data_IF_321469396800
#
_entry.id   IF_321469396800
#
_cell.length_a   1.000
_cell.length_b   1.000
_cell.length_c   1.000
_cell.angle_alpha   90.00
_cell.angle_beta   90.00
_cell.angle_gamma   90.00
#
_symmetry.space_group_name_H-M   'P 1'
#
loop_
_entity.id
_entity.type
_entity.pdbx_description
1 polymer ?
#
# COMPACT_ATOMS: atom_id res chain seq x y z
N UNK A 1 -11.92 -46.46 -41.39
CA UNK A 1 -11.53 -46.28 -40.00
C UNK A 1 -11.85 -44.97 -39.62
N UNK A 2 -12.80 -44.95 -39.07
CA UNK A 2 -13.26 -43.31 -38.51
C UNK A 2 -12.81 -43.69 -37.18
N UNK A 3 -11.65 -42.64 -37.34
CA UNK A 3 -10.72 -42.27 -36.19
C UNK A 3 -11.37 -41.29 -34.89
N UNK A 4 -11.47 -42.00 -34.05
CA UNK A 4 -12.21 -41.24 -32.69
C UNK A 4 -11.79 -39.91 -32.55
N UNK A 5 -12.12 -39.15 -32.35
CA UNK A 5 -12.08 -37.75 -32.26
C UNK A 5 -12.13 -37.70 -31.10
N UNK A 6 -11.03 -37.76 -29.82
CA UNK A 6 -10.83 -37.57 -28.91
C UNK A 6 -11.60 -36.35 -27.96
N UNK A 7 -12.41 -36.53 -27.45
CA UNK A 7 -12.86 -35.52 -26.90
C UNK A 7 -12.06 -34.80 -25.66
N UNK A 8 -11.29 -33.44 -26.73
CA UNK A 8 -10.10 -32.57 -26.32
C UNK A 8 -10.78 -31.52 -25.05
N UNK A 9 -11.19 -31.76 -24.27
CA UNK A 9 -12.34 -30.92 -22.70
C UNK A 9 -10.74 -30.36 -22.65
N UNK A 10 -10.54 -29.64 -21.83
CA UNK A 10 -9.51 -28.65 -20.76
C UNK A 10 -10.87 -28.14 -20.00
N UNK A 11 -10.14 -28.32 -18.39
CA UNK A 11 -11.42 -27.35 -17.59
C UNK A 11 -10.65 -26.02 -17.14
N UNK A 12 -11.59 -25.14 -16.97
CA UNK A 12 -11.04 -23.91 -16.85
C UNK A 12 -11.04 -23.66 -15.26
N UNK A 13 -9.80 -23.24 -14.48
CA UNK A 13 -9.22 -23.07 -13.61
C UNK A 13 -10.39 -22.25 -12.54
N UNK A 14 -10.68 -21.52 -12.74
CA UNK A 14 -11.85 -20.21 -12.08
C UNK A 14 -13.35 -21.34 -12.13
N UNK A 15 -13.80 -20.86 -13.18
CA UNK A 15 -15.19 -21.51 -13.06
C UNK A 15 -15.71 -22.61 -13.16
N UNK A 16 -14.44 -24.12 -13.43
CA UNK A 16 -14.55 -25.57 -13.07
C UNK A 16 -15.07 -25.57 -14.92
N UNK A 17 -15.65 -25.22 -15.74
CA UNK A 17 -16.67 -25.16 -16.88
C UNK A 17 -15.47 -25.77 -18.29
N UNK A 18 -15.96 -26.99 -18.93
CA UNK A 18 -15.04 -27.57 -19.69
C UNK A 18 -14.87 -26.89 -20.88
N UNK A 19 -13.83 -26.94 -21.13
CA UNK A 19 -13.47 -25.94 -22.60
C UNK A 19 -12.48 -27.13 -23.47
N UNK A 20 -13.11 -26.86 -25.07
CA UNK A 20 -12.15 -27.08 -26.10
C UNK A 20 -10.56 -26.92 -25.20
N UNK A 21 -9.62 -27.57 -26.02
CA UNK A 21 -8.43 -27.46 -25.75
C UNK A 21 -7.29 -25.71 -25.99
N UNK A 22 -7.94 -25.81 -27.14
CA UNK A 22 -7.97 -24.51 -28.33
C UNK A 22 -8.19 -23.27 -27.83
N UNK A 23 -8.89 -23.31 -26.71
CA UNK A 23 -10.32 -22.14 -26.80
C UNK A 23 -8.99 -20.87 -26.45
N UNK A 24 -9.37 -19.80 -26.81
CA UNK A 24 -8.62 -18.64 -27.20
C UNK A 24 -8.81 -17.70 -25.45
N UNK A 25 -8.08 -18.60 -24.60
CA UNK A 25 -8.20 -17.98 -23.11
C UNK A 25 -6.52 -18.30 -23.14
N UNK A 26 -6.68 -17.64 -21.31
CA UNK A 26 -5.38 -17.63 -20.84
C UNK A 26 -4.83 -19.19 -20.91
N UNK A 27 -3.44 -19.22 -20.92
CA UNK A 27 -2.90 -20.47 -20.69
C UNK A 27 -1.79 -20.60 -20.01
N UNK A 28 -1.69 -21.83 -19.07
CA UNK A 28 -0.35 -21.72 -18.09
C UNK A 28 0.73 -23.04 -18.92
N UNK A 29 2.07 -22.57 -18.83
CA UNK A 29 2.87 -23.40 -19.15
C UNK A 29 2.71 -24.96 -18.79
N UNK A 30 2.14 -25.26 -17.84
CA UNK A 30 1.90 -26.26 -16.69
C UNK A 30 0.54 -27.00 -17.41
N UNK A 31 -0.14 -26.50 -18.34
CA UNK A 31 -1.82 -26.83 -18.62
C UNK A 31 -2.78 -26.33 -18.18
N UNK A 32 -2.81 -25.49 -16.89
CA UNK A 32 -3.89 -24.88 -16.52
C UNK A 32 -4.50 -23.47 -17.46
N UNK A 33 -5.40 -23.83 -17.31
CA UNK A 33 -6.61 -23.19 -18.59
C UNK A 33 -7.64 -22.14 -17.60
N UNK A 34 -7.55 -20.89 -18.13
CA UNK A 34 -8.71 -19.99 -18.01
C UNK A 34 -9.39 -19.46 -19.29
N UNK A 35 -10.53 -19.67 -19.25
CA UNK A 35 -11.51 -19.75 -20.14
C UNK A 35 -11.56 -18.20 -20.44
N UNK A 36 -12.14 -17.87 -21.90
CA UNK A 36 -11.75 -16.53 -22.37
C UNK A 36 -13.39 -15.52 -21.29
N UNK A 37 -14.22 -16.29 -20.60
CA UNK A 37 -15.19 -15.44 -20.10
C UNK A 37 -14.79 -14.92 -18.78
N UNK A 38 -13.61 -16.16 -17.99
CA UNK A 38 -12.87 -15.83 -16.76
C UNK A 38 -11.67 -14.82 -16.86
N UNK A 39 -11.47 -14.76 -18.14
CA UNK A 39 -10.10 -13.94 -18.38
C UNK A 39 -10.48 -12.24 -17.91
N UNK A 40 -11.25 -11.41 -17.91
CA UNK A 40 -11.49 -10.63 -17.41
C UNK A 40 -11.54 -10.12 -15.83
N UNK A 41 -12.46 -11.34 -14.63
CA UNK A 41 -12.03 -11.53 -13.86
C UNK A 41 -10.51 -11.75 -13.15
N UNK A 42 -10.11 -12.37 -14.44
CA UNK A 42 -8.46 -13.06 -13.80
C UNK A 42 -7.68 -11.73 -13.44
N UNK A 43 -7.86 -11.11 -14.65
CA UNK A 43 -7.35 -9.68 -15.20
C UNK A 43 -7.45 -8.68 -13.66
N UNK A 44 -8.77 -8.33 -13.47
CA UNK A 44 -8.84 -7.93 -12.45
C UNK A 44 -8.49 -8.32 -11.51
N UNK A 45 -8.46 -9.47 -10.89
CA UNK A 45 -8.11 -10.08 -9.41
C UNK A 45 -6.45 -9.51 -9.49
N UNK A 46 -5.77 -9.53 -10.83
CA UNK A 46 -4.00 -9.18 -10.47
C UNK A 46 -4.06 -7.59 -10.65
N UNK A 47 -4.84 -7.33 -11.34
CA UNK A 47 -5.06 -5.83 -11.24
C UNK A 47 -5.58 -4.93 -10.12
N UNK A 48 -5.95 -5.87 -9.15
CA UNK A 48 -6.49 -5.10 -7.83
C UNK A 48 -5.15 -5.01 -6.90
N UNK A 49 -4.72 -5.72 -7.00
CA UNK A 49 -3.17 -5.59 -5.78
C UNK A 49 -1.84 -6.09 -6.95
N UNK A 50 -1.80 -4.99 -7.80
CA UNK A 50 -0.31 -4.91 -8.94
C UNK A 50 0.86 -4.97 -8.19
N UNK A 51 1.31 -4.36 -7.22
CA UNK A 51 2.11 -4.12 -6.28
C UNK A 51 2.78 -5.84 -6.38
N UNK A 52 1.85 -6.88 -5.81
CA UNK A 52 2.02 -8.22 -5.44
C UNK A 52 1.93 -9.08 -6.43
N UNK A 53 0.95 -9.17 -7.64
CA UNK A 53 0.50 -9.74 -8.86
C UNK A 53 1.32 -9.73 -9.78
N UNK A 54 1.90 -8.48 -9.98
CA UNK A 54 2.52 -8.52 -11.31
C UNK A 54 4.11 -8.77 -11.15
N UNK A 55 4.99 -9.55 -11.94
CA UNK A 55 3.99 -10.45 -13.22
C UNK A 55 3.25 -11.15 -12.18
N UNK A 56 2.14 -11.39 -13.83
CA UNK A 56 1.13 -12.42 -13.27
C UNK A 56 1.59 -13.75 -13.28
N UNK A 57 0.93 -14.48 -12.13
CA UNK A 57 1.39 -15.90 -12.22
C UNK A 57 -0.52 -16.25 -12.37
N UNK A 58 0.34 -17.80 -12.62
CA UNK A 58 -0.94 -19.29 -12.42
C UNK A 58 -1.70 -18.95 -10.75
N UNK A 59 -2.91 -18.88 -10.83
CA UNK A 59 -3.78 -18.96 -9.47
C UNK A 59 -2.96 -20.76 -9.11
N UNK A 60 -2.79 -21.75 -9.89
CA UNK A 60 -2.79 -22.97 -9.42
C UNK A 60 -1.59 -23.73 -8.89
N UNK A 61 -0.44 -23.49 -10.12
CA UNK A 61 0.65 -23.62 -10.00
C UNK A 61 2.08 -22.46 -9.31
N UNK A 62 1.22 -21.56 -9.29
CA UNK A 62 2.28 -20.29 -9.14
C UNK A 62 2.97 -19.52 -10.01
N UNK A 63 3.05 -20.46 -11.49
CA UNK A 63 4.60 -19.78 -12.47
C UNK A 63 3.88 -18.85 -13.37
N UNK A 64 4.74 -17.97 -13.55
CA UNK A 64 4.42 -16.53 -14.74
C UNK A 64 3.43 -17.14 -15.93
N UNK A 65 2.92 -16.02 -15.83
CA UNK A 65 1.81 -16.33 -16.99
C UNK A 65 2.50 -15.56 -18.39
N UNK A 66 2.68 -16.48 -19.65
CA UNK A 66 2.62 -15.71 -20.71
C UNK A 66 2.35 -13.91 -21.17
N UNK A 67 2.83 -13.40 -20.75
CA UNK A 67 2.59 -12.01 -20.88
C UNK A 67 1.65 -11.51 -22.08
N UNK A 68 2.20 -11.91 -23.46
CA UNK A 68 1.60 -11.75 -24.69
C UNK A 68 -0.10 -12.32 -24.86
N UNK A 69 -0.19 -13.21 -24.11
CA UNK A 69 -1.70 -14.02 -23.81
C UNK A 69 -2.25 -13.17 -23.14
N UNK A 70 -1.72 -12.57 -21.51
CA UNK A 70 -2.49 -11.76 -20.73
C UNK A 70 -2.81 -10.10 -21.48
N UNK A 71 -2.22 -9.92 -22.07
CA UNK A 71 -1.95 -8.60 -22.79
C UNK A 71 -3.25 -8.42 -23.66
N UNK A 72 -3.57 -9.50 -24.57
CA UNK A 72 -4.57 -9.33 -25.78
C UNK A 72 -6.00 -9.68 -24.81
N UNK A 73 -6.07 -10.20 -23.67
CA UNK A 73 -7.26 -9.64 -23.05
C UNK A 73 -7.73 -8.43 -22.49
N UNK A 74 -6.51 -7.50 -22.52
CA UNK A 74 -6.54 -6.25 -21.20
C UNK A 74 -7.18 -5.31 -22.26
N UNK A 75 -8.40 -4.81 -21.52
CA UNK A 75 -8.62 -3.23 -22.05
C UNK A 75 -7.64 -2.28 -22.13
N UNK A 76 -7.63 -1.35 -23.14
CA UNK A 76 -6.86 -0.27 -23.09
C UNK A 76 -5.90 0.09 -21.83
N UNK A 77 -7.07 0.77 -21.04
CA UNK A 77 -7.11 1.52 -19.52
C UNK A 77 -6.22 0.30 -18.64
N UNK A 78 -6.41 -0.97 -18.67
CA UNK A 78 -6.07 -2.10 -18.13
C UNK A 78 -4.66 -2.42 -18.32
N UNK A 79 -4.20 -2.69 -19.64
CA UNK A 79 -2.48 -2.42 -20.19
C UNK A 79 -2.51 -1.28 -20.09
N UNK A 80 -2.55 -0.80 -20.11
CA UNK A 80 -2.02 0.92 -19.23
C UNK A 80 -1.43 0.66 -17.96
N UNK A 81 -1.96 0.45 -17.09
CA UNK A 81 -1.96 -0.06 -15.77
C UNK A 81 -1.08 -1.04 -15.36
N UNK A 82 -1.30 -1.76 -16.02
CA UNK A 82 -0.14 -3.15 -16.21
C UNK A 82 0.98 -2.78 -16.49
N UNK A 83 1.84 -1.94 -17.64
CA UNK A 83 3.00 -1.65 -17.68
C UNK A 83 3.11 -0.47 -17.07
N UNK A 84 2.56 0.12 -16.75
CA UNK A 84 3.28 0.85 -15.38
C UNK A 84 3.71 0.33 -14.26
N UNK A 85 3.20 -0.90 -13.33
CA UNK A 85 3.25 -1.28 -12.46
C UNK A 85 4.30 -2.70 -12.99
N UNK A 86 4.73 -3.18 -14.16
CA UNK A 86 6.17 -3.77 -14.59
C UNK A 86 7.11 -2.91 -14.78
N UNK A 87 7.05 -1.52 -15.62
CA UNK A 87 7.75 -0.86 -15.43
C UNK A 87 8.72 -0.66 -14.19
N UNK A 88 7.65 -0.25 -13.13
CA UNK A 88 7.95 -0.26 -11.54
C UNK A 88 9.10 -1.31 -11.05
N UNK A 89 8.60 -2.59 -11.23
CA UNK A 89 9.68 -3.86 -10.80
C UNK A 89 10.20 -3.61 -11.00
N UNK A 90 10.81 -3.37 -12.42
CA UNK A 90 11.81 -3.45 -13.41
C UNK A 90 12.62 -2.35 -12.87
N UNK A 91 12.82 -1.37 -12.11
CA UNK A 91 13.21 -0.12 -11.68
C UNK A 91 14.40 -0.45 -10.72
N UNK A 92 15.89 0.10 -10.74
CA UNK A 92 16.19 -0.02 -9.47
C UNK A 92 15.87 1.17 -8.64
N UNK A 93 15.28 0.78 -7.65
CA UNK A 93 15.25 1.62 -6.49
C UNK A 93 16.17 2.92 -6.05
N UNK A 94 17.35 2.03 -6.31
CA UNK A 94 18.57 2.92 -5.65
C UNK A 94 19.15 4.04 -7.17
N UNK A 95 18.91 3.46 -7.84
CA UNK A 95 19.50 4.34 -9.01
C UNK A 95 18.03 4.82 -10.10
N UNK A 96 16.99 4.64 -9.68
CA UNK A 96 15.43 5.15 -10.83
C UNK A 96 14.36 5.44 -9.51
N UNK A 97 13.85 6.68 -10.44
CA UNK A 97 12.30 7.00 -9.73
C UNK A 97 11.57 6.78 -10.72
N UNK A 98 10.59 6.73 -10.76
CA UNK A 98 9.29 6.59 -11.23
C UNK A 98 8.67 7.70 -11.04
N UNK A 99 8.76 8.76 -11.82
CA UNK A 99 8.15 10.04 -11.68
C UNK A 99 6.18 10.33 -12.41
N UNK A 100 5.56 10.76 -12.16
CA UNK A 100 4.05 11.05 -12.73
C UNK A 100 3.47 12.42 -12.80
N UNK A 101 3.31 12.75 -13.93
CA UNK A 101 2.75 14.13 -13.61
C UNK A 101 1.40 13.68 -13.25
N UNK A 102 1.04 14.81 -11.90
CA UNK A 102 -0.48 15.07 -11.45
C UNK A 102 -1.79 15.12 -12.07
N UNK A 103 -1.76 15.27 -13.77
CA UNK A 103 -2.69 15.80 -14.14
C UNK A 103 -2.59 15.42 -15.96
N UNK A 104 -1.96 14.37 -15.70
CA UNK A 104 -2.22 13.33 -17.09
C UNK A 104 -1.49 12.11 -16.70
N UNK A 105 -1.66 10.91 -17.97
CA UNK A 105 -1.11 9.43 -17.68
C UNK A 105 0.73 10.02 -18.06
N UNK A 106 1.19 11.13 -18.25
CA UNK A 106 2.75 11.42 -19.05
C UNK A 106 3.54 10.42 -17.57
N UNK A 107 4.13 9.55 -17.88
CA UNK A 107 5.22 9.30 -16.72
C UNK A 107 7.06 9.35 -17.22
N UNK A 108 7.75 9.49 -16.40
CA UNK A 108 9.09 8.82 -16.99
C UNK A 108 9.98 9.03 -15.58
N UNK A 109 11.24 8.16 -16.11
CA UNK A 109 12.22 7.41 -15.01
C UNK A 109 12.95 8.88 -15.27
N UNK A 110 13.45 9.12 -13.75
CA UNK A 110 14.41 9.99 -13.07
C UNK A 110 15.65 9.54 -12.46
N UNK A 111 16.61 9.74 -12.84
CA UNK A 111 17.93 9.16 -11.96
C UNK A 111 17.52 10.03 -10.23
N UNK A 112 17.92 8.82 -9.35
CA UNK A 112 17.98 9.52 -7.90
C UNK A 112 18.82 10.70 -7.66
N UNK A 113 19.88 10.69 -8.50
CA UNK A 113 21.11 11.87 -8.08
C UNK A 113 20.77 13.08 -8.87
N UNK A 114 20.09 13.02 -10.06
CA UNK A 114 19.42 14.35 -10.89
C UNK A 114 17.98 14.52 -10.03
N UNK A 115 17.49 14.22 -8.91
CA UNK A 115 16.09 14.29 -8.84
C UNK A 115 16.00 16.30 -8.23
N UNK A 116 14.72 16.24 -9.34
CA UNK A 116 14.68 17.63 -8.99
C UNK A 116 12.94 18.08 -8.35
N UNK A 117 12.42 18.81 -7.32
CA UNK A 117 11.45 19.16 -7.00
C UNK A 117 10.59 19.50 -8.11
N UNK A 118 10.71 20.18 -9.18
CA UNK A 118 10.11 20.65 -10.38
C UNK A 118 10.17 19.73 -12.05
N UNK A 119 8.71 19.33 -11.92
CA UNK A 119 8.42 18.05 -12.93
C UNK A 119 7.39 18.90 -14.09
N UNK A 120 8.70 18.60 -15.33
CA UNK A 120 7.76 19.37 -16.46
C UNK A 120 6.75 18.35 -17.31
N UNK A 121 5.67 18.15 -17.40
CA UNK A 121 5.00 17.20 -18.10
C UNK A 121 5.63 17.19 -19.78
N UNK A 122 5.90 16.12 -20.24
CA UNK A 122 6.64 16.28 -21.48
C UNK A 122 5.21 15.92 -22.94
N UNK A 123 3.94 15.40 -21.73
CA UNK A 123 2.53 15.17 -22.79
C UNK A 123 2.18 15.86 -23.64
N UNK A 124 1.86 15.78 -24.75
CA UNK A 124 1.54 17.04 -26.09
C UNK A 124 0.68 17.73 -25.42
N UNK A 125 -0.69 17.41 -24.84
CA UNK A 125 -1.70 17.80 -24.59
C UNK A 125 -1.58 18.95 -23.28
N UNK A 126 -0.56 18.18 -22.38
CA UNK A 126 -0.43 19.01 -20.71
C UNK A 126 0.17 19.99 -20.26
N UNK A 127 1.92 19.89 -20.72
CA UNK A 127 2.73 20.72 -20.86
C UNK A 127 2.53 21.27 -19.35
N UNK A 128 2.36 20.86 -18.37
CA UNK A 128 2.38 21.50 -16.83
C UNK A 128 3.46 21.46 -16.09
N UNK A 129 3.80 22.47 -15.39
CA UNK A 129 5.00 22.33 -14.41
C UNK A 129 4.18 21.80 -12.69
N UNK A 130 4.67 21.15 -12.35
CA UNK A 130 4.36 20.77 -11.12
C UNK A 130 5.45 20.26 -10.05
N UNK A 131 5.15 20.59 -8.92
CA UNK A 131 6.08 20.04 -7.74
C UNK A 131 5.62 18.41 -7.65
N UNK A 132 6.94 17.39 -7.70
CA UNK A 132 7.00 16.45 -7.30
C UNK A 132 6.55 15.58 -6.05
N UNK A 133 7.08 16.62 -4.81
CA UNK A 133 6.95 16.44 -3.63
C UNK A 133 5.08 16.71 -3.35
N UNK A 134 4.79 17.67 -3.62
CA UNK A 134 3.55 18.26 -2.97
C UNK A 134 2.25 18.01 -4.08
N UNK A 135 2.80 17.90 -5.16
CA UNK A 135 2.01 17.75 -6.56
C UNK A 135 1.10 19.54 -6.78
N UNK A 136 1.37 19.88 -6.23
CA UNK A 136 0.80 21.35 -6.91
C UNK A 136 0.95 21.93 -8.19
N UNK A 137 0.59 22.16 -8.81
CA UNK A 137 0.63 23.02 -10.30
C UNK A 137 1.67 24.26 -9.96
N UNK A 138 2.84 24.75 -10.60
CA UNK A 138 3.70 26.03 -10.74
C UNK A 138 3.51 26.40 -12.09
N UNK A 139 3.53 28.15 -12.67
CA UNK A 139 3.55 28.39 -13.94
C UNK A 139 4.96 28.49 -14.07
N UNK A 140 5.69 27.74 -15.62
CA UNK A 140 7.14 27.88 -15.99
C UNK A 140 7.35 29.06 -16.37
N UNK A 141 8.13 29.93 -16.56
CA UNK A 141 8.38 30.93 -17.31
C UNK A 141 8.60 30.54 -18.38
N UNK A 142 8.26 31.22 -19.41
CA UNK A 142 8.44 31.09 -20.85
C UNK A 142 10.09 31.16 -21.48
N UNK A 143 10.94 32.55 -20.70
CA UNK A 143 11.89 33.27 -21.11
C UNK A 143 13.32 33.02 -20.38
N UNK A 144 12.96 31.96 -18.80
CA UNK A 144 14.31 32.08 -17.73
C UNK A 144 14.42 33.71 -17.57
N UNK A 145 14.00 34.78 -18.00
CA UNK A 145 14.21 36.59 -17.97
C UNK A 145 12.76 36.87 -16.84
N UNK A 146 13.15 36.72 -15.53
CA UNK A 146 12.21 37.05 -14.69
C UNK A 146 11.88 38.25 -14.52
N UNK A 147 10.79 39.47 -14.55
CA UNK A 147 10.87 40.36 -14.19
C UNK A 147 10.01 40.57 -12.55
N UNK A 148 9.88 41.78 -12.18
CA UNK A 148 10.09 42.00 -10.56
C UNK A 148 8.59 41.35 -10.29
N UNK A 149 7.73 41.61 -11.13
CA UNK A 149 6.39 40.97 -10.80
C UNK A 149 5.66 39.42 -10.93
N UNK A 150 6.71 38.78 -12.20
CA UNK A 150 6.95 37.51 -12.00
C UNK A 150 7.52 36.76 -11.26
N UNK A 151 8.72 37.37 -10.60
CA UNK A 151 9.36 37.20 -9.81
C UNK A 151 9.03 37.03 -8.14
N UNK A 152 8.27 37.33 -7.92
CA UNK A 152 6.76 38.26 -6.81
C UNK A 152 5.69 36.80 -6.87
N UNK A 153 5.26 36.61 -8.04
CA UNK A 153 4.51 35.43 -8.43
C UNK A 153 5.38 34.32 -8.31
N UNK A 154 6.70 34.06 -8.26
CA UNK A 154 7.14 32.77 -8.54
C UNK A 154 7.73 32.75 -6.87
N UNK A 155 7.48 33.67 -5.80
CA UNK A 155 7.24 33.18 -4.37
C UNK A 155 6.37 33.32 -3.73
N UNK A 156 5.32 33.80 -4.21
CA UNK A 156 3.92 33.62 -3.93
C UNK A 156 3.68 32.08 -3.71
N UNK A 157 2.68 31.46 -2.76
CA UNK A 157 1.80 30.52 -2.51
C UNK A 157 1.61 29.73 -3.72
N UNK A 158 2.47 28.96 -4.35
CA UNK A 158 2.17 27.97 -5.30
C UNK A 158 2.85 28.75 -6.87
N UNK A 159 4.04 29.28 -6.83
CA UNK A 159 5.27 29.69 -7.56
C UNK A 159 6.32 28.53 -7.05
N UNK A 160 7.17 28.61 -8.18
CA UNK A 160 8.07 27.78 -8.57
C UNK A 160 9.47 27.68 -6.85
N UNK A 161 9.71 29.25 -6.55
CA UNK A 161 10.51 29.07 -5.48
C UNK A 161 10.03 28.94 -4.20
N UNK A 162 8.71 28.88 -4.11
CA UNK A 162 7.71 28.65 -2.99
C UNK A 162 8.06 26.62 -2.88
N UNK A 163 8.19 26.37 -3.33
CA UNK A 163 8.53 24.67 -3.66
C UNK A 163 9.49 24.11 -3.59
N UNK A 164 10.74 25.31 -3.08
CA UNK A 164 12.02 25.24 -2.85
C UNK A 164 11.80 24.10 -1.15
N UNK A 165 10.88 24.51 -0.48
CA UNK A 165 10.80 24.11 0.93
C UNK A 165 10.65 22.68 0.90
N UNK A 166 9.63 22.26 -0.18
CA UNK A 166 8.82 21.25 -0.21
C UNK A 166 10.29 20.16 -0.67
N UNK A 167 11.38 20.66 -0.85
CA UNK A 167 12.40 19.89 -1.12
C UNK A 167 13.24 19.22 0.21
N UNK A 168 12.94 20.47 1.33
CA UNK A 168 13.97 20.37 2.36
C UNK A 168 13.04 20.00 3.47
N UNK A 169 11.68 19.69 3.04
CA UNK A 169 10.77 18.94 4.16
C UNK A 169 10.68 17.59 3.52
N UNK A 170 11.02 17.25 2.56
CA UNK A 170 10.32 15.94 1.66
C UNK A 170 10.46 14.64 2.32
N UNK A 171 11.38 14.61 2.92
CA UNK A 171 11.91 13.13 4.08
C UNK A 171 11.47 13.28 4.90
N UNK A 172 11.18 14.07 5.95
CA UNK A 172 10.26 14.27 6.84
C UNK A 172 8.88 14.39 6.87
N UNK A 173 8.23 14.71 5.73
CA UNK A 173 6.73 14.57 4.71
C UNK A 173 6.62 12.70 4.85
N UNK A 174 7.71 12.78 4.05
CA UNK A 174 7.49 10.68 3.65
C UNK A 174 7.28 9.94 4.89
N UNK A 175 8.68 10.26 5.85
CA UNK A 175 8.05 9.48 7.17
C UNK A 175 6.78 9.72 8.29
N UNK A 176 6.55 11.00 7.74
CA UNK A 176 5.23 11.57 8.35
C UNK A 176 4.23 10.29 8.01
N UNK A 177 4.02 10.50 6.31
CA UNK A 177 2.77 10.07 5.64
C UNK A 177 2.97 8.28 5.96
N UNK A 178 4.06 7.82 6.01
CA UNK A 178 3.97 6.27 6.20
C UNK A 178 4.12 5.84 7.52
N UNK A 179 4.46 6.77 8.31
CA UNK A 179 3.99 6.67 9.96
C UNK A 179 2.52 6.72 9.49
N UNK A 180 1.79 7.44 9.56
CA UNK A 180 0.11 7.60 9.45
C UNK A 180 -0.37 6.52 8.56
N UNK A 181 -0.21 6.16 7.35
CA UNK A 181 -0.56 4.86 6.57
C UNK A 181 -0.16 3.32 7.34
N UNK A 182 0.60 3.32 8.16
CA UNK A 182 1.16 2.19 8.64
C UNK A 182 0.29 2.39 10.27
N UNK A 183 -0.20 3.22 10.64
CA UNK A 183 -0.80 3.26 11.68
C UNK A 183 -2.26 2.54 11.58
N UNK A 184 -3.14 3.54 10.06
CA UNK A 184 -5.11 3.22 9.56
C UNK A 184 -4.79 1.90 8.95
N UNK A 185 -3.51 0.91 8.87
CA UNK A 185 -3.76 -0.24 8.16
C UNK A 185 -2.60 -1.36 8.75
N UNK A 186 -3.19 -2.73 9.40
CA UNK A 186 -1.66 -3.32 9.78
C UNK A 186 -1.47 -3.97 8.21
N UNK A 187 0.20 -4.44 7.92
CA UNK A 187 0.76 -4.83 6.85
C UNK A 187 0.50 -5.97 7.28
N UNK A 188 0.70 -7.01 6.65
CA UNK A 188 1.44 -8.60 6.34
C UNK A 188 2.37 -8.79 6.76
N UNK A 189 3.27 -9.45 7.70
CA UNK A 189 4.67 -9.83 7.59
C UNK A 189 5.68 -10.18 6.58
N UNK A 190 4.26 -11.17 6.10
CA UNK A 190 4.89 -12.05 4.98
C UNK A 190 4.94 -10.98 3.51
N UNK A 191 4.18 -10.27 3.01
CA UNK A 191 4.02 -9.52 1.71
C UNK A 191 3.61 -8.00 1.45
N UNK A 192 3.60 -7.72 3.18
CA UNK A 192 3.55 -6.06 3.16
C UNK A 192 2.02 -5.50 2.54
N UNK A 193 1.10 -6.95 2.14
CA UNK A 193 -0.40 -6.03 1.60
C UNK A 193 -1.25 -5.32 3.10
N UNK A 194 -1.17 -4.24 3.26
CA UNK A 194 -1.81 -3.44 3.90
C UNK A 194 -3.55 -4.37 4.26
N UNK A 195 -4.02 -4.00 5.18
CA UNK A 195 -5.39 -4.18 5.16
C UNK A 195 -5.95 -3.95 6.63
N UNK A 196 -7.18 -3.71 6.78
CA UNK A 196 -8.38 -3.53 7.95
C UNK A 196 -9.01 -4.48 8.28
N UNK A 197 -8.82 -5.31 9.43
CA UNK A 197 -9.74 -6.08 10.16
C UNK A 197 -11.22 -6.62 9.76
N UNK A 198 -12.15 -6.81 10.24
CA UNK A 198 -13.69 -6.58 9.95
C UNK A 198 -13.77 -7.74 10.89
N UNK A 199 -13.58 -8.83 11.52
CA UNK A 199 -14.18 -9.75 12.13
C UNK A 199 -13.27 -9.63 13.73
N UNK A 200 -14.09 -10.72 14.74
CA UNK A 200 -13.17 -10.26 16.04
C UNK A 200 -12.30 -10.97 15.98
N UNK A 201 -11.98 -12.30 15.39
CA UNK A 201 -10.62 -13.00 16.10
C UNK A 201 -9.67 -11.57 15.18
N UNK A 202 -8.44 -12.19 16.34
CA UNK A 202 -7.28 -11.45 16.12
C UNK A 202 -6.42 -12.05 15.05
N UNK A 203 -6.28 -13.25 14.69
CA UNK A 203 -5.84 -14.24 13.85
C UNK A 203 -6.21 -13.93 12.50
N UNK A 204 -5.40 -13.60 11.88
CA UNK A 204 -5.04 -13.19 10.11
C UNK A 204 -4.67 -14.33 9.56
N UNK A 205 -5.33 -14.54 8.44
CA UNK A 205 -4.49 -15.39 6.65
C UNK A 205 -4.37 -14.64 5.72
N UNK A 206 -3.51 -14.07 5.36
CA UNK A 206 -2.94 -13.43 4.52
C UNK A 206 -3.20 -13.82 3.20
N UNK A 207 -4.65 -13.35 2.33
CA UNK A 207 -5.22 -14.31 1.30
C UNK A 207 -4.23 -13.77 -0.10
N UNK A 208 -3.42 -13.12 -0.02
CA UNK A 208 -2.27 -13.06 -1.57
C UNK A 208 -0.98 -13.94 -0.60
N UNK A 209 -0.53 -14.62 0.49
CA UNK A 209 0.53 -14.76 0.44
C UNK A 209 0.60 -16.25 1.37
N UNK A 210 -0.55 -16.52 1.82
CA UNK A 210 -1.05 -17.53 2.83
C UNK A 210 -0.41 -17.48 4.42
N UNK A 211 0.34 -16.54 4.76
CA UNK A 211 0.80 -16.20 5.87
C UNK A 211 0.09 -15.74 7.37
N UNK A 212 0.03 -16.70 7.98
CA UNK A 212 -0.70 -16.56 9.75
C UNK A 212 -0.04 -15.65 10.54
N UNK A 213 -0.76 -14.76 11.38
CA UNK A 213 -0.18 -13.71 11.94
C UNK A 213 -1.13 -12.85 12.67
N UNK A 214 -0.78 -12.20 13.73
CA UNK A 214 -1.03 -11.39 14.80
C UNK A 214 -1.82 -10.10 14.23
N UNK A 215 -2.79 -9.66 14.64
CA UNK A 215 -3.37 -8.17 13.77
C UNK A 215 -2.79 -7.38 14.56
N UNK A 216 -2.74 -7.99 16.43
CA UNK A 216 -2.49 -7.04 17.27
C UNK A 216 -1.11 -6.55 17.56
N UNK A 217 -0.14 -7.87 17.16
CA UNK A 217 1.42 -7.57 17.45
C UNK A 217 1.68 -6.98 15.77
N UNK A 218 1.16 -7.84 14.83
CA UNK A 218 1.86 -7.54 13.45
C UNK A 218 3.05 -8.38 13.05
N UNK A 219 3.22 -9.90 13.76
CA UNK A 219 4.16 -10.67 13.66
C UNK A 219 3.26 -11.78 13.37
N UNK A 220 4.20 -12.64 12.20
CA UNK A 220 3.65 -13.68 11.61
C UNK A 220 3.85 -15.07 12.82
N UNK A 221 3.48 -16.02 12.52
CA UNK A 221 3.21 -17.39 13.32
C UNK A 221 4.28 -17.90 13.71
N UNK A 222 5.35 -17.79 13.19
CA UNK A 222 7.05 -18.24 13.61
C UNK A 222 7.05 -17.48 14.66
N UNK A 223 7.03 -16.05 14.50
CA UNK A 223 7.67 -14.83 15.61
C UNK A 223 6.79 -14.79 16.61
N UNK A 224 5.79 -15.35 16.93
CA UNK A 224 4.57 -15.01 17.86
C UNK A 224 5.75 -15.89 19.44
N UNK A 225 5.69 -15.46 20.35
CA UNK A 225 5.73 -15.96 21.72
C UNK A 225 4.34 -16.60 22.12
N UNK A 226 4.80 -17.67 22.47
CA UNK A 226 3.61 -18.82 22.60
C UNK A 226 3.65 -19.59 24.11
N UNK A 227 2.61 -20.44 24.36
CA UNK A 227 3.05 -20.70 25.45
C UNK A 227 3.39 -22.44 24.83
N UNK A 228 2.86 -23.13 23.91
CA UNK A 228 3.57 -24.14 23.60
C UNK A 228 3.92 -23.88 22.17
N UNK A 229 5.22 -24.23 21.66
CA UNK A 229 5.96 -23.76 20.18
C UNK A 229 4.89 -24.56 19.42
N UNK A 230 4.46 -25.46 19.73
CA UNK A 230 3.86 -26.73 18.70
C UNK A 230 2.37 -26.73 18.89
N UNK A 231 2.08 -25.62 19.12
CA UNK A 231 0.81 -25.06 19.15
C UNK A 231 0.98 -23.80 18.28
N UNK A 232 -0.49 -23.91 17.29
CA UNK A 232 -0.49 -22.64 16.29
C UNK A 232 -0.47 -21.62 17.16
N UNK A 233 -0.89 -20.91 16.11
CA UNK A 233 -1.10 -19.21 16.57
C UNK A 233 -1.75 -19.00 17.77
N UNK A 234 -3.44 -20.18 17.73
CA UNK A 234 -3.84 -19.68 19.37
C UNK A 234 -2.88 -19.58 20.54
N UNK A 235 -1.68 -20.11 20.83
CA UNK A 235 -1.06 -20.79 21.70
C UNK A 235 -0.19 -18.97 22.51
N UNK A 236 -0.51 -18.46 21.30
CA UNK A 236 0.00 -16.87 21.19
C UNK A 236 -0.86 -16.03 22.24
N UNK A 237 -2.68 -16.51 22.67
CA UNK A 237 -3.00 -15.95 22.86
C UNK A 237 -3.09 -16.46 24.62
N UNK A 238 -2.95 -17.03 24.78
CA UNK A 238 -2.64 -18.01 26.38
C UNK A 238 -2.21 -16.92 27.24
N UNK A 239 -2.50 -16.84 28.70
CA UNK A 239 -1.85 -15.79 29.31
C UNK A 239 -1.65 -14.70 28.98
N UNK A 240 -2.45 -14.14 28.13
CA UNK A 240 -1.77 -12.51 27.16
C UNK A 240 -1.70 -11.38 28.08
N UNK A 241 -2.88 -11.41 29.22
CA UNK A 241 -3.28 -10.73 30.40
C UNK A 241 -2.02 -10.29 31.41
N UNK A 242 -1.38 -11.31 31.64
CA UNK A 242 -0.40 -11.67 32.28
C UNK A 242 1.37 -11.52 31.70
N UNK A 243 1.06 -11.96 30.08
CA UNK A 243 2.41 -11.89 29.71
C UNK A 243 2.59 -11.06 28.73
N UNK A 244 3.50 -9.45 28.58
CA UNK A 244 3.15 -8.69 27.75
C UNK A 244 3.71 -8.76 26.24
N UNK A 245 4.12 -10.24 25.97
CA UNK A 245 4.76 -10.19 24.56
C UNK A 245 3.33 -11.10 24.06
N UNK A 246 2.41 -11.15 24.63
CA UNK A 246 1.29 -12.03 23.85
C UNK A 246 0.02 -11.27 24.13
N UNK A 247 -0.95 -11.28 22.94
CA UNK A 247 -2.32 -10.63 22.22
C UNK A 247 -3.22 -11.24 22.92
N UNK A 248 -4.30 -10.92 23.33
CA UNK A 248 -5.87 -11.31 22.89
C UNK A 248 -6.19 -11.90 21.93
N UNK A 249 -7.18 -12.83 21.98
CA UNK A 249 -7.75 -13.72 20.95
C UNK A 249 -8.87 -13.02 20.38
N UNK A 250 -9.38 -12.11 21.13
CA UNK A 250 -10.28 -11.05 20.96
C UNK A 250 -10.01 -9.98 21.41
N UNK A 251 -10.58 -8.32 20.72
CA UNK A 251 -10.19 -7.31 20.96
C UNK A 251 -11.25 -7.10 22.21
N UNK A 252 -11.86 -7.72 22.43
CA UNK A 252 -13.06 -7.07 23.90
C UNK A 252 -12.35 -7.69 24.95
N UNK A 253 -11.36 -8.75 24.67
CA UNK A 253 -10.92 -9.44 26.02
C UNK A 253 -10.19 -8.48 26.96
N UNK A 254 -9.67 -7.41 26.30
CA UNK A 254 -9.11 -6.56 26.44
C UNK A 254 -9.96 -5.36 27.50
N UNK A 255 -10.95 -5.17 27.50
CA UNK A 255 -12.31 -4.60 27.79
C UNK A 255 -12.15 -4.88 29.66
N UNK A 256 -11.51 -6.46 29.91
CA UNK A 256 -11.47 -6.79 31.32
C UNK A 256 -10.20 -6.41 31.94
N UNK A 257 -9.61 -6.00 31.69
CA UNK A 257 -7.64 -5.01 31.90
C UNK A 257 -8.26 -3.29 31.43
N UNK A 258 -8.82 -2.92 30.85
CA UNK A 258 -8.89 -1.78 30.59
C UNK A 258 -10.34 -0.95 29.60
N UNK A 259 -11.13 -0.65 30.57
CA UNK A 259 -12.46 -0.03 30.72
C UNK A 259 -13.00 1.00 29.56
N UNK A 260 -12.11 1.21 28.68
CA UNK A 260 -11.75 1.93 27.48
C UNK A 260 -12.09 1.05 26.17
N UNK A 261 -12.14 -0.13 25.94
CA UNK A 261 -12.63 -1.04 25.45
C UNK A 261 -14.19 -1.96 25.83
N UNK A 262 -14.66 -1.48 24.83
CA UNK A 262 -16.02 -2.09 24.85
C UNK A 262 -16.61 -3.33 24.36
N UNK A 263 -16.96 -4.20 25.98
CA UNK A 263 -16.56 -5.36 25.89
C UNK A 263 -17.69 -6.19 24.65
N UNK A 264 -18.96 -5.40 24.11
CA UNK A 264 -20.02 -5.63 23.05
C UNK A 264 -19.57 -5.16 21.58
N UNK A 265 -18.59 -4.61 21.64
CA UNK A 265 -18.65 -3.67 20.49
C UNK A 265 -17.19 -4.45 19.56
N UNK A 266 -17.22 -4.73 18.73
CA UNK A 266 -15.78 -5.34 18.40
C UNK A 266 -15.20 -3.49 17.01
N UNK A 267 -16.27 -3.70 16.24
CA UNK A 267 -15.47 -2.30 15.32
C UNK A 267 -15.58 -0.94 16.16
N UNK A 268 -15.92 -0.83 17.57
CA UNK A 268 -15.67 0.46 18.16
C UNK A 268 -14.12 -0.22 18.67
N UNK A 269 -13.96 -1.41 18.96
CA UNK A 269 -12.71 -1.65 19.87
C UNK A 269 -11.27 -1.72 18.64
N UNK A 270 -11.95 -2.28 17.38
CA UNK A 270 -11.06 -1.78 16.14
C UNK A 270 -10.36 -0.35 15.57
N UNK A 271 -11.30 0.38 15.79
CA UNK A 271 -11.30 1.87 15.87
C UNK A 271 -10.28 2.46 16.88
N UNK A 272 -10.41 1.87 17.98
CA UNK A 272 -9.69 2.04 19.12
C UNK A 272 -8.86 1.88 19.18
N UNK A 273 -7.98 0.59 18.53
CA UNK A 273 -6.81 -0.03 18.58
C UNK A 273 -6.09 0.44 17.24
N UNK A 274 -6.74 1.01 16.40
CA UNK A 274 -6.28 2.13 15.31
C UNK A 274 -5.57 3.40 15.54
N UNK A 275 -7.02 4.04 16.68
CA UNK A 275 -5.92 5.20 17.55
C UNK A 275 -4.57 5.13 17.98
N UNK A 276 -4.94 4.28 18.94
CA UNK A 276 -3.92 4.01 19.35
C UNK A 276 -2.63 3.65 19.03
N UNK A 277 -2.08 3.31 17.65
CA UNK A 277 -1.59 2.83 17.05
C UNK A 277 -1.01 4.02 16.28
N UNK A 278 -1.60 4.71 15.82
CA UNK A 278 -1.80 6.47 15.82
C UNK A 278 -1.29 7.24 16.32
N UNK A 279 -1.61 6.80 17.90
CA UNK A 279 -0.88 7.95 18.33
C UNK A 279 0.53 7.31 18.92
N UNK A 280 0.87 6.14 19.02
CA UNK A 280 2.24 5.56 18.97
C UNK A 280 3.28 5.92 17.86
N UNK A 281 2.24 5.91 16.79
CA UNK A 281 3.18 6.44 15.63
C UNK A 281 3.81 7.79 15.30
N UNK A 282 2.46 8.67 16.18
CA UNK A 282 2.41 10.09 15.96
C UNK A 282 3.86 10.31 17.45
N UNK A 283 4.24 9.82 18.18
CA UNK A 283 4.81 9.53 19.30
C UNK A 283 6.43 9.06 19.06
N UNK A 284 6.53 8.14 18.26
CA UNK A 284 7.64 8.00 17.23
C UNK A 284 8.24 8.60 16.47
N UNK A 285 7.57 9.23 15.48
CA UNK A 285 7.88 10.63 15.05
C UNK A 285 8.31 11.70 15.36
N UNK A 286 7.72 11.94 16.85
CA UNK A 286 8.25 13.16 17.84
C UNK A 286 9.17 12.64 18.76
N UNK A 287 10.21 11.31 18.69
CA UNK A 287 10.97 10.73 19.21
C UNK A 287 12.35 11.73 18.23
N UNK A 288 11.85 11.82 17.27
CA UNK A 288 12.94 12.17 15.97
C UNK A 288 12.84 13.70 15.57
N UNK A 289 12.22 14.29 15.47
CA UNK A 289 11.79 15.66 15.63
C UNK A 289 11.21 16.33 16.20
N UNK A 290 11.39 17.83 16.78
CA UNK A 290 10.91 18.71 17.96
C UNK A 290 9.65 19.14 16.68
N UNK A 291 8.70 19.64 18.06
CA UNK A 291 7.15 20.16 17.56
C UNK A 291 7.40 21.71 16.75
N UNK A 292 8.64 21.84 16.93
CA UNK A 292 9.00 23.47 15.46
C UNK A 292 9.62 22.67 14.50
N UNK A 293 9.91 22.07 14.22
CA UNK A 293 9.74 21.34 13.09
C UNK A 293 8.51 21.12 12.26
N UNK A 294 7.51 20.27 13.20
CA UNK A 294 6.48 19.56 12.73
C UNK A 294 5.23 20.97 12.18
N UNK A 295 5.59 21.60 12.97
CA UNK A 295 5.00 23.12 12.71
C UNK A 295 5.34 23.85 11.65
N UNK A 296 7.09 23.89 10.99
CA UNK A 296 7.14 24.74 9.56
C UNK A 296 6.64 23.01 8.78
N UNK A 297 6.68 22.37 8.73
CA UNK A 297 6.08 20.81 8.30
C UNK A 297 4.70 21.37 7.59
N UNK A 298 4.02 21.73 8.56
CA UNK A 298 2.40 21.95 8.74
C UNK A 298 2.24 23.15 8.15
N UNK A 299 3.28 23.94 7.91
CA UNK A 299 3.04 25.37 7.00
C UNK A 299 3.72 25.17 5.82
N UNK A 300 4.67 24.19 5.36
CA UNK A 300 5.06 24.13 4.00
C UNK A 300 3.85 22.59 3.43
N UNK A 301 3.36 21.68 4.20
CA UNK A 301 2.29 21.21 3.93
C UNK A 301 0.85 21.23 4.18
N UNK A 302 -0.43 21.77 3.31
CA UNK A 302 -1.41 21.09 4.42
C UNK A 302 -2.50 20.12 4.58
N UNK A 303 -2.00 19.05 3.75
CA UNK A 303 -2.25 17.78 3.66
C UNK A 303 -1.85 17.52 5.33
N UNK A 304 -0.05 17.80 5.60
CA UNK A 304 -0.13 17.24 6.79
C UNK A 304 -0.76 18.46 8.14
N UNK A 305 -0.65 19.62 7.61
CA UNK A 305 -1.75 20.52 8.66
C UNK A 305 -3.27 19.20 9.20
N UNK A 306 -4.02 19.35 8.05
CA UNK A 306 -5.12 18.73 7.90
C UNK A 306 -5.16 17.17 8.31
N UNK A 307 -4.57 16.68 9.02
CA UNK A 307 -4.05 15.28 9.90
C UNK A 307 -5.09 14.59 10.40
N UNK A 308 -6.07 15.51 11.21
CA UNK A 308 -7.60 15.00 11.52
C UNK A 308 -7.16 14.62 13.10
N UNK A 309 -5.67 14.17 13.96
CA UNK A 309 -5.85 13.87 15.25
C UNK A 309 -5.29 15.29 15.67
N UNK A 310 -5.67 14.81 17.23
CA UNK A 310 -5.37 15.70 18.24
C UNK A 310 -3.64 15.46 19.00
N UNK A 311 -2.92 16.36 18.16
CA UNK A 311 -1.38 16.27 19.11
C UNK A 311 -1.12 16.34 20.74
N UNK A 312 -2.22 16.94 21.38
CA UNK A 312 -2.04 16.98 22.65
C UNK A 312 -2.79 15.41 23.59
N UNK A 313 -4.05 15.04 22.84
CA UNK A 313 -3.95 13.92 23.71
C UNK A 313 -3.58 12.90 22.69
N UNK A 314 -2.48 12.90 21.81
CA UNK A 314 -1.67 11.94 21.05
C UNK A 314 -0.35 11.69 21.93
N UNK A 315 -0.18 12.92 22.51
CA UNK A 315 1.13 13.25 23.65
C UNK A 315 0.51 12.54 25.02
N UNK A 316 -0.54 12.81 25.32
CA UNK A 316 -1.32 12.53 26.64
C UNK A 316 -1.87 10.78 27.08
N UNK A 317 -2.58 10.16 25.82
CA UNK A 317 -2.88 9.15 25.76
C UNK A 317 -2.14 8.24 26.34
N UNK A 318 -2.87 7.11 27.44
CA UNK A 318 -2.54 5.90 27.92
C UNK A 318 -2.20 5.11 26.84
N UNK A 319 -1.61 4.63 26.34
CA UNK A 319 -0.75 3.71 25.41
C UNK A 319 -0.08 2.34 25.83
N UNK A 320 0.07 2.31 27.26
CA UNK A 320 0.93 1.30 27.43
C UNK A 320 0.45 -0.59 27.24
N UNK A 321 -0.41 -0.37 27.22
CA UNK A 321 -1.35 -1.92 26.61
C UNK A 321 -0.86 -1.88 25.18
N UNK A 322 -0.56 -1.19 23.77
CA UNK A 322 0.02 -1.30 22.94
C UNK A 322 1.61 -2.02 23.06
N UNK A 323 2.21 -1.45 24.23
CA UNK A 323 3.48 -1.24 23.88
C UNK A 323 4.21 -2.73 24.92
N UNK A 324 3.06 -3.07 25.48
CA UNK A 324 3.15 -4.97 25.78
C UNK A 324 3.33 -5.58 24.46
N UNK A 325 2.39 -5.31 24.30
CA UNK A 325 1.65 -6.03 22.28
C UNK A 325 3.26 -5.66 21.25
N UNK A 326 3.48 -4.92 21.22
CA UNK A 326 4.64 -4.95 20.47
C UNK A 326 6.17 -5.11 20.25
#
# INVERSE_FOLDING_TARGET
MESDKKDTRVECTICKGKKKRDHGGIKCSQGHDVCPECCASFIDNILSNPEVNIPAKCSTCNLEINTVQLEMHMAPGQLELYNIYKIMKALDPKTDVLMECPFCPYLEIWDVQNYSNYFYCLGEKCKKGSCSVCKKEFKVPEDFEVDEEEYEEMKAEGGMIAHQKCLEYKFMKEEWEKAMEMATKRHCPGCKIGGRKDEACTHMICDSCGTNWCYVCGKKEDDLDKLDPNEGIHSHNEDWDTNPKRCPMFLMQIGDLDQRWDPDDDDANVEFLHKLLTYQAIRDFFKKYTTEEFEKLCEVFSSVKNHGYNLKEAKTMDITLIKRMG
#
